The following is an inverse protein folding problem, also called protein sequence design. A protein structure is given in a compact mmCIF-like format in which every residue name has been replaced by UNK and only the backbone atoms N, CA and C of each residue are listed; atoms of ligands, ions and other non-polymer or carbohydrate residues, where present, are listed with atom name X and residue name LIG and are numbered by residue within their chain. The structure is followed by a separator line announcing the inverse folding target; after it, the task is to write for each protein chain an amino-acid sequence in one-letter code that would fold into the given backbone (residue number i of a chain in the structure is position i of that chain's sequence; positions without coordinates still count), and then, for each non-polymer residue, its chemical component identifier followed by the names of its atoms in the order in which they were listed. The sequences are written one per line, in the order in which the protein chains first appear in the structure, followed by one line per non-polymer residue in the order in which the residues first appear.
data_IF_846572178020
#
_entry.id   IF_846572178020
#
_cell.length_a   1.000
_cell.length_b   1.000
_cell.length_c   1.000
_cell.angle_alpha   90.00
_cell.angle_beta   90.00
_cell.angle_gamma   90.00
#
_symmetry.space_group_name_H-M   'P 1'
#
loop_
_entity.id
_entity.type
_entity.pdbx_description
1 polymer ?
#
# COMPACT_ATOMS: atom_id res chain seq x y z
N UNK A 1 -1.30 27.62 -20.12
CA UNK A 1 -0.16 27.38 -19.29
C UNK A 1 -0.75 26.08 -19.27
N UNK A 2 0.41 24.54 -19.79
CA UNK A 2 -0.14 23.48 -19.83
C UNK A 2 -0.32 22.93 -18.18
N UNK A 3 -1.36 22.36 -17.90
CA UNK A 3 -1.24 21.69 -16.81
C UNK A 3 -0.51 20.67 -16.65
N UNK A 4 0.33 20.96 -15.23
CA UNK A 4 1.60 19.98 -15.35
C UNK A 4 0.78 18.76 -14.76
N UNK A 5 0.88 17.59 -15.27
CA UNK A 5 0.21 16.53 -15.29
C UNK A 5 1.42 15.44 -14.57
N UNK A 6 1.19 15.23 -12.90
CA UNK A 6 2.06 14.94 -12.41
C UNK A 6 2.17 13.71 -12.75
N UNK A 7 0.96 12.72 -12.93
CA UNK A 7 1.37 11.14 -12.32
C UNK A 7 1.48 10.95 -13.32
N UNK A 8 1.06 11.46 -15.33
CA UNK A 8 2.03 11.45 -16.12
C UNK A 8 3.02 11.59 -16.54
N UNK A 9 3.52 12.55 -15.65
CA UNK A 9 5.42 12.17 -15.99
C UNK A 9 5.80 11.63 -15.14
N UNK A 10 5.51 11.45 -13.73
CA UNK A 10 6.11 9.53 -13.11
C UNK A 10 5.66 8.77 -13.93
N UNK A 11 4.75 8.53 -14.29
CA UNK A 11 4.45 7.57 -15.51
C UNK A 11 5.49 6.82 -16.36
N UNK A 12 5.68 8.45 -17.36
CA UNK A 12 6.99 8.45 -17.87
C UNK A 12 8.34 8.51 -17.28
N UNK A 13 8.51 9.15 -16.33
CA UNK A 13 9.98 8.35 -15.78
C UNK A 13 10.08 7.44 -14.97
N UNK A 14 8.78 6.60 -14.54
CA UNK A 14 9.14 5.05 -14.19
C UNK A 14 9.13 3.98 -15.42
N UNK A 15 8.44 4.31 -16.50
CA UNK A 15 8.56 3.15 -17.60
C UNK A 15 10.19 3.50 -18.11
N UNK A 16 10.93 4.61 -17.39
CA UNK A 16 12.54 4.58 -18.34
C UNK A 16 13.82 3.31 -17.85
N UNK A 17 14.47 2.86 -18.73
CA UNK A 17 15.12 1.33 -18.51
C UNK A 17 15.70 1.24 -17.22
N UNK A 18 16.26 2.33 -16.63
CA UNK A 18 17.22 2.75 -15.79
C UNK A 18 16.42 1.89 -14.33
N UNK A 19 15.15 1.71 -14.48
CA UNK A 19 14.43 1.84 -13.55
C UNK A 19 14.20 -0.37 -13.02
N UNK A 20 14.06 -0.40 -14.11
CA UNK A 20 14.23 -1.88 -14.32
C UNK A 20 15.10 -2.77 -13.39
N UNK A 21 15.80 -2.16 -12.50
CA UNK A 21 16.82 -2.87 -11.81
C UNK A 21 16.66 -2.35 -10.59
N UNK A 22 15.40 -1.56 -10.29
CA UNK A 22 15.15 -0.66 -8.66
C UNK A 22 14.20 -1.99 -8.00
N UNK A 23 14.77 -2.35 -6.77
CA UNK A 23 14.35 -3.67 -5.88
C UNK A 23 13.42 -2.44 -4.97
N UNK A 24 13.73 -1.33 -4.79
CA UNK A 24 13.22 -0.64 -3.72
C UNK A 24 12.48 1.19 -4.39
N UNK A 25 11.32 1.21 -3.85
CA UNK A 25 10.76 2.29 -4.29
C UNK A 25 10.03 3.39 -3.31
N UNK A 26 10.08 4.47 -3.31
CA UNK A 26 9.86 5.61 -2.29
C UNK A 26 8.85 6.76 -3.05
N UNK A 27 7.76 6.25 -3.30
CA UNK A 27 6.80 7.47 -3.64
C UNK A 27 5.84 8.25 -2.94
N UNK A 28 6.14 9.58 -2.28
CA UNK A 28 5.32 10.33 -1.39
C UNK A 28 4.66 11.40 -2.58
N UNK A 29 3.38 11.88 -2.13
CA UNK A 29 3.08 13.08 -2.79
C UNK A 29 3.15 14.02 -1.28
N UNK A 30 3.33 15.17 -1.77
CA UNK A 30 3.26 16.71 -0.52
C UNK A 30 1.64 16.86 -0.34
N UNK A 31 1.31 17.03 0.74
CA UNK A 31 0.36 17.71 1.58
C UNK A 31 0.25 18.85 1.68
N UNK A 32 0.54 19.31 0.47
CA UNK A 32 -0.36 20.84 0.30
C UNK A 32 -1.35 21.80 0.29
N UNK A 33 -2.40 21.37 0.83
CA UNK A 33 -3.52 21.51 0.80
C UNK A 33 -4.64 21.26 -0.51
N UNK A 34 -3.69 20.05 -0.96
CA UNK A 34 -4.24 19.58 -2.14
C UNK A 34 -4.86 18.36 -2.21
N UNK A 35 -5.92 17.58 -3.15
CA UNK A 35 -6.53 16.21 -2.96
C UNK A 35 -4.91 15.25 -3.20
N UNK A 36 -5.22 13.78 -2.79
CA UNK A 36 -4.11 12.73 -2.61
C UNK A 36 -4.04 12.64 -4.78
N UNK A 37 -2.89 12.52 -5.25
CA UNK A 37 -3.12 11.98 -6.34
C UNK A 37 -2.91 10.30 -6.43
N UNK A 38 -3.51 9.94 -7.51
CA UNK A 38 -3.80 8.59 -7.82
C UNK A 38 -2.21 8.24 -8.00
N UNK A 39 -2.12 7.10 -7.63
CA UNK A 39 -0.79 5.97 -7.79
C UNK A 39 -0.50 6.05 -9.11
N UNK A 40 0.55 6.36 -10.01
CA UNK A 40 1.06 5.85 -11.37
C UNK A 40 0.75 4.24 -11.72
N UNK A 41 0.05 4.28 -12.79
CA UNK A 41 0.45 2.88 -12.86
C UNK A 41 1.64 2.19 -13.40
N UNK A 42 2.32 2.74 -13.96
CA UNK A 42 3.78 1.97 -14.01
C UNK A 42 4.38 1.28 -12.62
N UNK A 43 4.34 2.31 -11.48
CA UNK A 43 4.99 1.39 -10.42
C UNK A 43 4.52 -0.07 -10.45
N UNK A 44 3.06 -0.34 -10.70
CA UNK A 44 2.65 -1.66 -10.43
C UNK A 44 3.18 -2.80 -11.64
N UNK A 45 3.99 -2.32 -12.46
CA UNK A 45 4.81 -2.89 -13.24
C UNK A 45 6.35 -3.44 -13.41
N UNK A 46 6.53 -3.20 -11.73
CA UNK A 46 7.82 -3.25 -11.42
C UNK A 46 7.79 -4.63 -10.62
N UNK A 47 7.93 -6.09 -11.52
CA UNK A 47 7.55 -7.36 -11.03
C UNK A 47 9.31 -7.62 -9.95
N UNK A 48 10.12 -6.80 -10.00
CA UNK A 48 11.61 -6.94 -9.20
C UNK A 48 11.30 -6.12 -7.83
N UNK A 49 9.88 -5.40 -7.17
CA UNK A 49 10.09 -5.01 -6.12
C UNK A 49 10.01 -5.95 -5.18
N UNK A 50 11.30 -5.26 -3.98
CA UNK A 50 11.11 -6.22 -2.85
C UNK A 50 10.14 -5.32 -1.59
N UNK A 51 10.80 -3.69 -1.49
CA UNK A 51 10.41 -2.88 -1.21
C UNK A 51 9.58 -1.90 -0.99
N UNK A 52 8.51 -1.45 -1.04
CA UNK A 52 8.13 -0.17 -1.32
C UNK A 52 7.09 0.81 -0.40
N UNK A 53 7.42 1.90 -0.64
CA UNK A 53 6.41 3.17 0.23
C UNK A 53 5.89 3.90 -0.85
N UNK A 54 4.27 3.97 -0.51
CA UNK A 54 3.38 5.18 -0.96
C UNK A 54 2.82 6.02 0.07
N UNK A 55 3.39 7.44 -0.38
CA UNK A 55 2.72 8.44 0.82
C UNK A 55 1.40 9.50 -0.20
N UNK A 56 0.44 9.94 1.09
CA UNK A 56 -0.47 10.22 0.24
C UNK A 56 -0.89 10.71 -1.36
N UNK A 57 -1.24 9.17 -1.76
CA UNK A 57 -1.70 8.94 -2.55
C UNK A 57 -2.93 8.10 -2.53
N UNK A 58 -3.61 8.31 -4.02
CA UNK A 58 -5.10 7.21 -3.78
C UNK A 58 -4.51 5.86 -4.75
N UNK A 59 -4.72 4.92 -3.95
CA UNK A 59 -4.06 3.61 -4.31
C UNK A 59 -5.53 3.11 -5.64
N UNK A 60 -5.02 2.37 -6.40
CA UNK A 60 -6.18 1.94 -7.12
C UNK A 60 -6.67 1.19 -7.30
N UNK A 61 -8.21 0.96 -7.52
CA UNK A 61 -9.61 0.15 -6.74
C UNK A 61 -9.06 -1.05 -7.13
N UNK A 62 -9.93 -1.69 -7.33
CA UNK A 62 -10.30 -3.53 -6.82
C UNK A 62 -9.88 -4.20 -7.96
N UNK A 63 -11.01 -3.06 -9.71
CA UNK A 63 -10.62 -3.41 -10.66
C UNK A 63 -10.09 -3.18 -11.59
N UNK A 64 -8.98 -2.07 -11.22
CA UNK A 64 -7.64 -1.87 -11.98
C UNK A 64 -6.65 -2.50 -11.22
N UNK A 65 -6.71 -3.46 -10.00
CA UNK A 65 -5.97 -4.11 -9.82
C UNK A 65 -5.68 -5.66 -10.32
N UNK A 66 -6.77 -5.65 -10.56
CA UNK A 66 -7.34 -7.14 -11.28
C UNK A 66 -6.18 -7.69 -12.49
N UNK A 67 -5.48 -8.66 -12.32
CA UNK A 67 -4.43 -9.44 -12.81
C UNK A 67 -2.91 -8.71 -12.12
N UNK A 68 -2.78 -7.86 -11.49
CA UNK A 68 -1.64 -7.07 -11.58
C UNK A 68 -1.06 -8.24 -10.04
N UNK A 69 0.25 -8.00 -10.32
CA UNK A 69 0.96 -9.05 -9.11
C UNK A 69 2.09 -8.62 -8.38
N UNK A 70 2.42 -8.00 -7.40
CA UNK A 70 3.80 -7.68 -7.72
C UNK A 70 4.32 -8.47 -6.66
N UNK A 71 4.54 -9.98 -7.21
CA UNK A 71 5.01 -11.26 -7.21
C UNK A 71 5.90 -11.24 -6.12
N UNK A 72 7.10 -10.50 -6.20
CA UNK A 72 8.52 -10.29 -5.00
C UNK A 72 8.46 -8.91 -3.65
N UNK A 73 7.14 -8.73 -3.83
CA UNK A 73 7.31 -7.25 -2.56
C UNK A 73 7.18 -7.89 -1.47
N UNK A 74 8.20 -7.47 -0.45
CA UNK A 74 8.53 -8.21 0.75
C UNK A 74 7.58 -7.22 1.94
N UNK A 75 7.75 -6.07 1.46
CA UNK A 75 7.57 -4.53 2.44
C UNK A 75 6.85 -3.52 1.44
N UNK A 76 5.61 -3.73 2.69
CA UNK A 76 4.70 -2.25 1.77
C UNK A 76 4.44 -1.43 3.07
N UNK A 77 4.88 -0.34 2.99
CA UNK A 77 4.46 0.94 3.57
C UNK A 77 3.60 1.62 3.18
N UNK A 78 2.29 2.18 3.97
CA UNK A 78 1.44 2.98 3.29
C UNK A 78 1.34 4.24 4.22
N UNK A 79 1.17 5.31 3.94
CA UNK A 79 1.38 6.75 4.32
C UNK A 79 0.04 7.54 4.10
N UNK A 80 -0.82 8.12 5.20
CA UNK A 80 -1.82 8.85 4.51
C UNK A 80 -2.49 8.86 3.66
N UNK A 81 -2.74 7.25 3.29
CA UNK A 81 -3.87 6.63 2.42
C UNK A 81 -5.82 6.94 3.02
N UNK A 82 -6.50 7.26 1.99
CA UNK A 82 -7.51 7.66 1.98
C UNK A 82 -8.19 6.84 1.51
N UNK A 83 -8.49 5.60 0.50
CA UNK A 83 -8.85 4.74 -0.14
C UNK A 83 -9.97 4.17 0.61
N UNK A 84 -10.52 3.01 0.25
CA UNK A 84 -11.83 2.22 1.24
C UNK A 84 -10.71 0.97 1.65
N UNK A 85 -11.35 0.35 2.51
CA UNK A 85 -10.63 -0.92 3.52
C UNK A 85 -10.98 -2.05 2.26
N UNK A 86 -11.79 -2.04 1.17
CA UNK A 86 -11.67 -3.17 0.15
C UNK A 86 -10.59 -2.54 -0.78
N UNK A 87 -10.31 -1.46 -1.34
CA UNK A 87 -9.26 -1.23 -1.87
C UNK A 87 -7.62 -1.60 -1.57
N UNK A 88 -7.85 -0.81 -0.07
CA UNK A 88 -6.10 -1.48 0.89
C UNK A 88 -6.32 -3.23 0.50
N UNK A 89 -7.40 -4.06 0.96
CA UNK A 89 -7.28 -5.33 0.49
C UNK A 89 -6.87 -5.66 -0.70
N UNK A 90 -7.41 -5.55 -1.71
CA UNK A 90 -7.30 -5.84 -3.36
C UNK A 90 -5.24 -5.57 -3.46
N UNK A 91 -5.17 -4.37 -2.33
CA UNK A 91 -3.73 -3.85 -3.07
C UNK A 91 -2.54 -5.10 -2.11
N UNK A 92 -3.65 -5.52 -0.66
CA UNK A 92 -2.35 -6.14 0.07
C UNK A 92 -2.58 -7.87 -0.75
N UNK A 93 -3.67 -7.90 -1.75
CA UNK A 93 -3.92 -9.62 -2.38
C UNK A 93 -3.22 -8.94 -3.69
N UNK A 94 -2.53 -8.28 -4.15
CA UNK A 94 -1.80 -7.84 -5.34
C UNK A 94 -0.32 -8.42 -4.89
N UNK A 95 -0.17 -8.55 -3.39
CA UNK A 95 0.99 -8.78 -3.04
C UNK A 95 1.21 -10.31 -2.38
N UNK A 96 1.65 -11.42 -2.88
CA UNK A 96 1.59 -12.74 -2.50
C UNK A 96 2.39 -13.22 -1.21
N UNK A 97 3.96 -12.34 -1.88
CA UNK A 97 5.01 -12.61 -0.59
C UNK A 97 5.41 -11.74 0.35
N UNK A 98 3.98 -10.97 0.51
CA UNK A 98 4.44 -9.60 1.66
C UNK A 98 4.80 -10.20 3.03
N UNK A 99 5.74 -9.47 3.20
CA UNK A 99 6.09 -10.43 5.11
C UNK A 99 6.04 -9.08 6.10
N UNK A 100 6.07 -7.83 5.60
CA UNK A 100 6.15 -6.54 6.41
C UNK A 100 5.14 -5.83 5.67
N UNK A 101 3.70 -5.26 6.36
CA UNK A 101 3.08 -4.39 6.35
C UNK A 101 3.19 -3.07 7.38
N UNK A 102 3.26 -1.94 6.83
CA UNK A 102 3.40 -0.51 8.16
C UNK A 102 2.37 0.58 7.58
N UNK A 103 1.30 1.17 8.16
CA UNK A 103 -0.05 1.51 7.96
C UNK A 103 0.67 2.83 9.27
N UNK A 104 1.06 3.87 8.49
CA UNK A 104 1.48 5.11 9.15
C UNK A 104 -0.17 6.10 8.82
N UNK A 105 -0.06 6.89 10.15
CA UNK A 105 -1.44 8.09 9.82
C UNK A 105 -2.54 7.82 8.59
N UNK A 106 -3.08 6.63 8.62
CA UNK A 106 -4.19 5.92 7.79
C UNK A 106 -5.21 6.06 8.10
N UNK A 107 -6.18 7.40 8.78
CA UNK A 107 -7.53 7.35 9.39
C UNK A 107 -8.67 6.85 8.64
N UNK A 108 -8.59 6.50 7.26
CA UNK A 108 -10.07 5.91 6.60
C UNK A 108 -9.76 3.90 7.06
N UNK A 109 -8.92 3.64 7.53
CA UNK A 109 -9.30 1.92 7.91
C UNK A 109 -9.52 1.79 9.04
N UNK A 110 -10.71 1.53 9.21
CA UNK A 110 -11.33 0.58 10.54
C UNK A 110 -11.10 -0.59 11.08
N UNK A 111 -10.91 -1.63 10.27
CA UNK A 111 -11.00 -2.76 9.93
C UNK A 111 -10.14 -3.25 8.93
N UNK A 112 -8.73 -3.63 9.41
CA UNK A 112 -7.39 -4.58 8.62
C UNK A 112 -7.52 -5.96 8.26
N UNK A 113 -8.33 -6.96 7.97
CA UNK A 113 -8.37 -8.42 7.79
C UNK A 113 -7.27 -8.85 6.82
N UNK A 114 -5.72 -8.68 7.29
CA UNK A 114 -4.76 -9.36 6.04
C UNK A 114 -4.78 -10.92 6.64
N UNK A 115 -5.54 -11.68 5.58
CA UNK A 115 -5.12 -13.09 4.94
C UNK A 115 -4.31 -13.50 4.40
N UNK A 116 -2.92 -14.12 5.07
CA UNK A 116 -1.83 -14.33 3.78
C UNK A 116 -1.08 -15.06 4.83
N UNK A 117 -0.74 -16.20 4.14
CA UNK A 117 0.35 -17.50 4.40
C UNK A 117 1.90 -17.30 4.55
N UNK A 118 1.75 -15.68 4.10
CA UNK A 118 3.68 -15.45 4.07
C UNK A 118 3.78 -14.39 4.74
N UNK A 119 2.91 -14.07 5.32
CA UNK A 119 3.14 -12.37 6.72
C UNK A 119 3.73 -12.92 7.63
N UNK A 120 4.86 -12.75 8.06
CA UNK A 120 5.71 -13.25 9.46
C UNK A 120 5.69 -11.54 10.41
N UNK A 121 4.26 -11.53 10.44
CA UNK A 121 3.98 -10.01 11.95
C UNK A 121 5.36 -9.15 11.84
N UNK A 122 5.44 -7.92 10.98
CA UNK A 122 5.35 -6.56 11.83
C UNK A 122 3.97 -5.65 11.09
N UNK A 123 3.20 -5.42 11.90
CA UNK A 123 2.07 -4.88 11.45
C UNK A 123 2.38 -3.72 12.66
N UNK A 124 2.86 -2.69 11.63
CA UNK A 124 3.31 -1.41 12.68
C UNK A 124 1.56 -0.86 12.09
N UNK A 125 1.10 0.04 13.08
CA UNK A 125 0.17 1.17 13.07
C UNK A 125 1.13 2.71 13.88
N UNK A 126 1.01 3.16 13.14
CA UNK A 126 1.59 4.76 13.89
C UNK A 126 0.40 5.62 13.81
N UNK A 127 -0.65 5.64 14.71
CA UNK A 127 -1.72 6.46 14.54
C UNK A 127 -1.33 7.75 16.03
N UNK A 128 -2.21 8.81 15.99
CA UNK A 128 -2.42 9.88 17.06
C UNK A 128 -2.60 9.22 18.56
N UNK A 129 -2.02 9.65 19.44
CA UNK A 129 -1.65 8.88 20.27
C UNK A 129 -3.32 8.22 21.31
N UNK A 130 -4.21 8.85 20.65
CA UNK A 130 -5.63 8.48 21.56
C UNK A 130 -6.53 7.04 21.17
N UNK A 131 -5.89 6.52 19.61
CA UNK A 131 -6.94 6.05 19.05
C UNK A 131 -6.85 4.66 18.29
N UNK A 132 -5.60 3.78 18.97
CA UNK A 132 -5.18 2.71 18.78
C UNK A 132 -5.98 1.33 19.58
N UNK A 133 -6.27 0.48 19.81
CA UNK A 133 -6.84 -0.50 20.31
C UNK A 133 -6.16 -1.80 19.44
N UNK A 134 -5.22 -2.13 19.69
CA UNK A 134 -4.91 -3.76 18.93
C UNK A 134 -5.66 -4.95 19.92
N UNK A 135 -6.63 -5.64 18.99
CA UNK A 135 -7.25 -6.51 19.89
C UNK A 135 -7.23 -7.41 18.91
N UNK A 136 -6.51 -9.03 18.50
CA UNK A 136 -7.05 -9.81 18.12
C UNK A 136 -5.89 -10.65 16.99
N UNK A 137 -5.27 -11.29 16.94
CA UNK A 137 -4.54 -12.43 16.33
C UNK A 137 -5.77 -13.86 16.41
N UNK A 138 -5.80 -14.02 14.79
CA UNK A 138 -6.42 -15.69 14.62
C UNK A 138 -5.94 -16.34 14.07
N UNK A 139 -5.54 -17.84 14.32
CA UNK A 139 -4.77 -18.63 13.13
C UNK A 139 -6.49 -19.93 12.98
N UNK A 140 -6.02 -19.61 11.47
CA UNK A 140 -7.15 -21.03 11.39
C UNK A 140 -6.68 -22.17 10.20
N UNK A 141 -6.96 -22.87 9.91
CA UNK A 141 -6.39 -23.95 9.21
C UNK A 141 -5.79 -23.85 7.69
N UNK A 142 -6.29 -22.29 7.35
CA UNK A 142 -5.59 -22.04 6.44
C UNK A 142 -4.03 -20.95 6.05
N UNK A 143 -4.35 -20.86 7.54
CA UNK A 143 -2.94 -19.60 7.89
C UNK A 143 -3.33 -18.75 9.43
N UNK A 144 -2.58 -17.86 9.12
CA UNK A 144 -2.55 -16.61 10.18
C UNK A 144 -3.30 -15.99 9.69
N UNK A 145 -4.50 -15.18 10.34
CA UNK A 145 -4.93 -14.25 9.86
C UNK A 145 -4.90 -13.16 10.89
N UNK A 146 -4.57 -11.66 10.71
CA UNK A 146 -4.69 -10.87 11.68
C UNK A 146 -6.02 -10.05 11.32
N UNK A 147 -6.54 -9.46 12.20
CA UNK A 147 -7.57 -8.43 12.38
C UNK A 147 -7.15 -7.36 13.10
N UNK A 148 -7.00 -6.14 12.47
CA UNK A 148 -6.68 -4.74 13.45
C UNK A 148 -7.88 -4.10 13.31
N UNK A 149 -8.49 -3.70 14.44
CA UNK A 149 -9.26 -2.82 14.69
C UNK A 149 -9.24 -1.46 14.98
N UNK A 150 -9.39 -0.40 14.51
CA UNK A 150 -9.16 1.15 14.52
C UNK A 150 -10.72 1.56 14.82
N UNK A 151 -10.57 1.92 16.10
CA UNK A 151 -12.19 2.09 17.06
C UNK A 151 -11.83 3.85 17.17
N UNK A 152 -12.73 4.08 16.38
CA UNK A 152 -12.83 6.02 16.89
C UNK A 152 -13.93 6.49 17.31
#
# INVERSE_FOLDING_TARGET
MAQFDLVASFDTMLLYQALDVVMELCLQYGLNGMTPHPLPFSVLTFLILHVTSFGFCTLRNHEQLEGIILANLEELMLMVISNSEDTFHAMVMACPKLKSLLLIDNDAFRRVCVKSQSLVYHVQFEAKPSTLKILAFWVDEAGLGVAVYILS
#
